data_IF_261338916299
#
_entry.id   IF_261338916299
#
_cell.length_a   1.000
_cell.length_b   1.000
_cell.length_c   1.000
_cell.angle_alpha   90.00
_cell.angle_beta   90.00
_cell.angle_gamma   90.00
#
_symmetry.space_group_name_H-M   'P 1'
#
loop_
_entity.id
_entity.type
_entity.pdbx_description
1 polymer ?
#
# COMPACT_ATOMS: atom_id res chain seq x y z
N UNK A 1 -8.51 66.15 42.24
CA UNK A 1 -7.63 66.47 40.61
C UNK A 1 -6.98 66.23 40.38
N UNK A 2 -7.33 64.78 39.17
CA UNK A 2 -6.84 64.81 37.84
C UNK A 2 -5.25 64.39 38.00
N UNK A 3 -5.19 62.70 37.55
CA UNK A 3 -4.76 62.11 36.14
C UNK A 3 -3.42 62.39 35.76
N UNK A 4 -3.32 61.00 35.06
CA UNK A 4 -1.99 60.59 34.08
C UNK A 4 -1.18 60.04 35.42
N UNK A 5 -0.10 58.61 34.66
CA UNK A 5 -0.15 58.27 33.06
C UNK A 5 -0.19 56.51 34.13
N UNK A 6 -1.15 55.91 32.85
CA UNK A 6 -1.53 54.44 33.25
C UNK A 6 -1.08 54.18 31.75
N UNK A 7 -0.24 53.90 31.14
CA UNK A 7 0.17 53.28 29.53
C UNK A 7 1.47 52.19 29.53
N UNK A 8 1.64 51.14 29.89
CA UNK A 8 2.55 50.45 29.43
C UNK A 8 2.42 48.59 29.77
N UNK A 9 1.81 48.12 29.90
CA UNK A 9 1.68 46.88 29.44
C UNK A 9 0.62 46.28 28.94
N UNK A 10 0.27 46.35 27.54
CA UNK A 10 -0.69 45.44 27.07
C UNK A 10 -0.39 44.96 26.03
N UNK A 11 0.82 44.34 25.31
CA UNK A 11 1.09 44.04 24.31
C UNK A 11 1.78 42.67 24.12
N UNK A 12 1.53 41.42 23.09
CA UNK A 12 2.91 40.52 22.91
C UNK A 12 2.11 39.10 24.29
N UNK A 13 1.50 38.60 24.31
CA UNK A 13 1.02 37.22 23.78
C UNK A 13 0.50 36.40 22.71
N UNK A 14 0.90 36.70 21.58
CA UNK A 14 0.42 35.98 20.41
C UNK A 14 0.76 34.48 20.36
N UNK A 15 0.00 33.67 20.75
CA UNK A 15 0.67 32.43 21.17
C UNK A 15 0.56 31.77 19.89
N UNK A 16 1.83 31.40 19.15
CA UNK A 16 2.42 30.57 18.31
C UNK A 16 1.58 29.48 18.16
N UNK A 17 0.51 29.31 17.61
CA UNK A 17 -0.39 28.15 17.39
C UNK A 17 0.35 28.23 15.76
N UNK A 18 1.85 27.11 15.49
CA UNK A 18 2.38 26.27 14.60
C UNK A 18 1.25 25.31 14.24
N UNK A 19 0.63 25.28 13.08
CA UNK A 19 -0.49 24.16 12.70
C UNK A 19 1.00 23.30 12.64
N UNK A 20 0.91 22.01 14.23
CA UNK A 20 0.88 20.53 13.42
C UNK A 20 0.52 19.61 12.05
N UNK A 21 1.48 20.08 10.80
CA UNK A 21 0.72 19.80 10.08
C UNK A 21 1.02 17.69 10.36
N UNK A 22 -0.40 17.65 10.84
CA UNK A 22 -0.63 15.86 10.68
C UNK A 22 0.00 15.39 9.28
N UNK A 23 1.30 14.25 9.39
CA UNK A 23 1.38 13.77 8.11
C UNK A 23 1.06 12.45 8.14
N UNK A 24 0.35 12.42 6.76
CA UNK A 24 -0.74 11.49 6.45
C UNK A 24 -0.33 10.04 6.66
N UNK A 25 -0.83 9.10 7.64
CA UNK A 25 -0.24 7.66 7.84
C UNK A 25 0.31 7.02 6.22
N UNK A 26 1.51 6.62 5.93
CA UNK A 26 2.61 6.29 5.07
C UNK A 26 1.83 4.89 5.34
N UNK A 27 1.77 4.60 3.68
CA UNK A 27 1.75 3.27 2.92
C UNK A 27 2.68 2.35 3.30
N UNK A 28 2.22 1.39 4.06
CA UNK A 28 3.41 0.22 4.02
C UNK A 28 3.26 -1.05 3.36
N UNK A 29 1.66 -1.50 3.08
CA UNK A 29 1.90 -2.67 3.16
C UNK A 29 0.46 -3.25 1.92
N UNK A 30 0.67 -4.16 1.35
CA UNK A 30 -1.00 -4.56 0.52
C UNK A 30 -1.07 -5.97 0.94
N UNK A 31 -2.31 -6.38 1.03
CA UNK A 31 -3.26 -7.88 1.20
C UNK A 31 -2.74 -8.12 0.16
N UNK A 32 -2.25 -10.06 -0.02
CA UNK A 32 -2.12 -10.57 -1.00
C UNK A 32 -2.82 -11.54 -0.64
N UNK A 33 -3.28 -12.31 0.37
CA UNK A 33 -4.16 -13.31 0.16
C UNK A 33 -5.44 -12.80 1.60
N UNK A 34 -6.26 -13.48 1.49
CA UNK A 34 -7.46 -13.46 2.57
C UNK A 34 -8.30 -14.88 2.18
N UNK A 35 -7.83 -15.61 4.07
CA UNK A 35 -9.12 -16.68 3.87
C UNK A 35 -9.78 -16.49 4.74
N UNK A 36 -11.13 -16.80 4.90
CA UNK A 36 -12.17 -16.44 6.04
C UNK A 36 -12.39 -15.00 6.12
N UNK A 37 -12.87 -14.51 7.21
CA UNK A 37 -13.40 -12.89 6.78
C UNK A 37 -12.52 -12.43 7.95
N UNK A 38 -12.04 -10.95 7.68
CA UNK A 38 -11.14 -10.32 8.33
C UNK A 38 -11.86 -8.70 8.37
N UNK A 39 -11.76 -8.17 8.84
CA UNK A 39 -11.86 -6.86 8.90
C UNK A 39 -11.19 -5.69 9.49
N UNK A 40 -11.35 -4.30 8.83
CA UNK A 40 -10.28 -3.69 8.50
C UNK A 40 -10.72 -1.89 9.46
N UNK A 41 -10.13 -1.98 10.36
CA UNK A 41 -9.98 -0.50 11.29
C UNK A 41 -8.86 0.50 11.02
N UNK A 42 -9.68 1.77 9.68
CA UNK A 42 -8.68 2.36 9.09
C UNK A 42 -8.43 3.41 10.63
N UNK A 43 -7.14 4.18 10.61
CA UNK A 43 -6.81 5.20 11.37
C UNK A 43 -8.17 6.29 11.68
N UNK A 44 -8.47 6.60 10.21
CA UNK A 44 -10.11 7.16 10.60
C UNK A 44 -10.87 7.16 9.78
N UNK A 45 -11.72 6.26 10.15
CA UNK A 45 -13.20 5.62 9.73
C UNK A 45 -13.64 4.45 10.30
N UNK A 46 -15.33 4.20 9.90
CA UNK A 46 -15.75 2.87 10.47
C UNK A 46 -14.93 2.18 10.04
N UNK A 47 -14.83 0.97 10.68
CA UNK A 47 -14.45 -0.46 10.56
C UNK A 47 -15.47 -0.67 9.42
N UNK A 48 -14.72 -1.56 8.51
CA UNK A 48 -15.24 -1.93 7.34
C UNK A 48 -14.60 -3.93 6.97
N UNK A 49 -15.56 -4.43 5.97
CA UNK A 49 -14.66 -5.72 5.62
C UNK A 49 -13.43 -5.82 5.10
N UNK A 50 -12.30 -6.59 5.32
CA UNK A 50 -11.21 -6.38 4.69
C UNK A 50 -11.41 -7.13 3.59
N UNK A 51 -10.50 -6.73 2.64
CA UNK A 51 -10.40 -7.91 1.25
C UNK A 51 -9.02 -7.72 0.25
N UNK A 52 -8.94 -8.90 -0.43
CA UNK A 52 -7.45 -8.88 -1.03
C UNK A 52 -7.03 -7.93 -1.86
N UNK A 53 -5.71 -7.28 -1.82
CA UNK A 53 -5.30 -6.05 -2.67
C UNK A 53 -5.35 -5.05 -2.18
N UNK A 54 -5.90 -4.96 -0.85
CA UNK A 54 -6.10 -3.54 0.36
C UNK A 54 -4.71 -3.09 0.76
N UNK A 55 -4.78 -1.75 0.04
CA UNK A 55 -3.69 -0.78 0.84
C UNK A 55 -3.73 -0.57 1.97
N UNK A 56 -2.53 -0.95 2.73
CA UNK A 56 -2.52 -0.77 4.56
C UNK A 56 -2.16 0.36 4.69
N UNK A 57 -2.38 1.37 5.90
CA UNK A 57 -1.89 2.52 6.14
C UNK A 57 -0.76 2.08 7.26
N UNK A 58 0.18 2.50 7.78
CA UNK A 58 0.84 2.64 9.25
C UNK A 58 -0.60 3.19 10.33
N UNK A 59 -0.49 1.87 11.35
CA UNK A 59 -1.68 2.64 12.46
C UNK A 59 -2.77 1.76 12.22
N UNK A 60 -3.11 1.43 10.87
CA UNK A 60 -4.84 0.62 10.78
C UNK A 60 -4.91 -0.94 11.48
N UNK A 61 -5.48 -1.29 12.06
CA UNK A 61 -5.72 -2.57 12.49
C UNK A 61 -6.40 -3.54 11.79
N UNK A 62 -5.88 -4.99 11.70
CA UNK A 62 -6.94 -5.83 11.45
C UNK A 62 -7.76 -6.63 12.35
N UNK A 63 -8.80 -6.81 12.63
CA UNK A 63 -9.29 -7.97 13.52
C UNK A 63 -9.60 -9.25 12.65
N UNK A 64 -8.80 -10.17 12.74
CA UNK A 64 -8.59 -11.47 12.31
C UNK A 64 -9.55 -12.46 13.38
N UNK A 65 -11.00 -13.25 13.07
CA UNK A 65 -11.20 -14.26 13.90
C UNK A 65 -10.84 -15.12 13.64
N UNK A 66 -11.06 -16.11 14.76
CA UNK A 66 -10.75 -17.60 14.80
C UNK A 66 -11.11 -18.72 13.26
N UNK A 67 -10.27 -19.19 12.81
CA UNK A 67 -9.51 -19.69 11.42
C UNK A 67 -10.03 -18.83 10.10
N UNK A 68 -9.84 -17.50 10.64
CA UNK A 68 -9.50 -16.57 9.62
C UNK A 68 -7.53 -16.67 9.16
N UNK A 69 -7.33 -16.29 8.31
CA UNK A 69 -5.53 -16.16 8.04
C UNK A 69 -5.56 -15.22 6.34
N UNK A 70 -4.64 -14.35 6.89
CA UNK A 70 -4.26 -12.96 6.10
C UNK A 70 -2.29 -13.00 5.48
N UNK A 71 -2.18 -13.30 4.77
CA UNK A 71 -1.07 -13.02 3.96
C UNK A 71 -1.11 -11.29 3.38
N UNK A 72 0.59 -10.75 4.18
CA UNK A 72 0.59 -9.04 4.33
C UNK A 72 2.19 -8.87 3.28
N UNK A 73 1.98 -8.58 2.24
CA UNK A 73 3.02 -7.98 1.75
C UNK A 73 3.61 -7.03 2.04
N UNK A 74 5.09 -7.10 2.73
CA UNK A 74 5.84 -5.45 3.06
C UNK A 74 6.72 -5.44 1.65
N UNK A 75 6.29 -4.97 0.59
CA UNK A 75 7.11 -4.88 -0.25
C UNK A 75 8.20 -3.80 -0.49
N UNK A 76 8.09 -2.38 0.79
CA UNK A 76 9.93 -2.20 0.77
C UNK A 76 10.53 -2.94 2.12
N UNK A 77 10.15 -3.72 2.45
CA UNK A 77 10.71 -5.42 3.07
C UNK A 77 11.34 -6.13 2.45
N UNK A 78 10.43 -6.37 1.19
CA UNK A 78 10.60 -7.59 0.67
C UNK A 78 10.29 -9.17 1.39
N UNK A 79 9.36 -8.37 2.11
CA UNK A 79 8.73 -10.04 2.84
C UNK A 79 7.36 -10.22 2.67
N UNK A 80 6.87 -10.86 3.22
CA UNK A 80 5.37 -10.99 3.05
C UNK A 80 5.19 -12.02 4.65
N UNK A 81 4.06 -11.71 5.31
CA UNK A 81 4.10 -11.89 6.36
C UNK A 81 2.74 -12.77 6.62
N UNK A 82 2.16 -14.02 7.20
CA UNK A 82 1.17 -14.66 7.52
C UNK A 82 0.61 -14.34 8.69
N UNK A 83 -0.57 -14.34 8.54
CA UNK A 83 -1.15 -14.40 10.32
C UNK A 83 -2.61 -14.83 10.45
N UNK A 84 -2.19 -15.87 11.25
CA UNK A 84 -3.95 -16.79 11.52
C UNK A 84 -4.34 -16.38 12.81
N UNK A 85 -6.00 -16.00 12.58
CA UNK A 85 -6.60 -15.43 13.98
C UNK A 85 -6.91 -16.74 15.12
N UNK A 86 -7.37 -16.53 16.12
CA UNK A 86 -7.79 -14.96 16.54
C UNK A 86 -6.88 -13.89 17.07
N UNK A 87 -6.44 -13.03 16.29
CA UNK A 87 -5.66 -11.92 16.51
C UNK A 87 -5.55 -10.63 16.02
N UNK A 88 -5.08 -9.75 16.22
CA UNK A 88 -5.49 -8.02 16.41
C UNK A 88 -4.23 -7.72 16.10
N UNK A 89 -4.17 -6.99 14.59
CA UNK A 89 -2.66 -7.15 13.95
C UNK A 89 -2.55 -5.35 13.60
N UNK A 90 -2.03 -4.83 14.34
CA UNK A 90 -1.76 -3.19 14.25
C UNK A 90 -0.33 -3.00 13.01
N UNK A 91 -0.89 -2.53 12.15
CA UNK A 91 0.08 -2.30 11.16
C UNK A 91 1.15 -1.42 11.24
N UNK A 92 2.36 -1.62 10.68
CA UNK A 92 3.35 -0.70 11.03
C UNK A 92 4.20 -0.53 10.10
N UNK A 93 5.07 0.41 10.07
CA UNK A 93 6.60 0.05 9.02
C UNK A 93 7.23 -0.90 9.05
N UNK A 94 7.50 -1.27 10.10
CA UNK A 94 7.95 -2.56 10.96
C UNK A 94 7.92 -3.94 10.46
N UNK A 95 6.41 -3.86 10.16
CA UNK A 95 5.71 -5.51 9.85
C UNK A 95 4.55 -5.05 10.45
N UNK A 96 3.71 -6.56 10.83
CA UNK A 96 2.26 -6.60 11.76
C UNK A 96 2.76 -6.54 12.60
N UNK A 97 1.81 -6.20 13.74
CA UNK A 97 2.09 -6.27 15.26
C UNK A 97 0.74 -6.53 15.69
N UNK A 98 0.97 -7.60 16.77
CA UNK A 98 -0.49 -7.92 17.79
C UNK A 98 0.19 -8.53 18.90
N UNK A 99 -0.07 -7.29 19.85
CA UNK A 99 0.13 -7.33 21.37
C UNK A 99 -0.98 -9.30 21.98
N UNK A 100 -1.84 -9.38 21.25
CA UNK A 100 -2.75 -10.44 21.52
C UNK A 100 -2.94 -12.01 20.81
N UNK A 101 -1.56 -12.06 20.27
CA UNK A 101 -1.66 -13.47 19.21
C UNK A 101 -0.49 -14.00 20.11
N UNK A 102 -1.34 -15.28 20.57
CA UNK A 102 -0.44 -16.46 20.79
C UNK A 102 0.87 -16.83 19.89
N UNK A 103 0.44 -16.73 18.60
CA UNK A 103 1.51 -17.10 17.31
C UNK A 103 1.73 -16.40 16.97
N UNK A 104 3.00 -15.48 16.75
CA UNK A 104 3.70 -14.67 15.55
C UNK A 104 3.40 -15.06 14.29
N UNK A 105 3.69 -14.04 12.83
CA UNK A 105 3.29 -14.05 12.27
C UNK A 105 4.79 -15.35 10.95
N UNK A 106 3.87 -16.22 10.62
CA UNK A 106 4.92 -16.72 9.64
C UNK A 106 5.89 -16.01 8.11
N UNK A 107 6.49 -15.60 8.36
CA UNK A 107 7.67 -14.68 7.22
C UNK A 107 8.69 -15.33 6.41
N UNK A 108 7.89 -15.22 5.17
CA UNK A 108 7.96 -15.38 3.65
C UNK A 108 9.22 -14.45 3.25
N UNK A 109 10.01 -14.53 2.35
CA UNK A 109 11.17 -13.18 1.63
C UNK A 109 9.83 -13.72 0.12
N UNK A 110 9.73 -12.16 -0.35
CA UNK A 110 9.14 -11.82 -1.47
C UNK A 110 10.52 -11.95 -2.34
N UNK A 111 9.73 -12.78 -3.82
CA UNK A 111 11.31 -12.33 -4.79
C UNK A 111 11.28 -11.00 -5.56
N UNK A 112 11.05 -9.90 -4.78
CA UNK A 112 11.33 -8.58 -5.27
C UNK A 112 12.85 -8.51 -6.01
N UNK A 113 13.20 -7.44 -6.65
CA UNK A 113 14.13 -7.23 -7.22
C UNK A 113 14.62 -6.03 -6.56
N UNK A 114 15.95 -5.83 -6.54
CA UNK A 114 16.14 -4.73 -5.45
C UNK A 114 16.39 -3.40 -6.61
N UNK A 115 16.31 -2.06 -6.10
CA UNK A 115 15.62 -0.87 -6.64
C UNK A 115 17.24 -0.49 -7.35
N UNK A 116 17.15 0.02 -8.22
CA UNK A 116 18.00 0.63 -9.17
C UNK A 116 18.44 1.86 -7.98
N UNK A 117 19.84 2.45 -8.02
CA UNK A 117 20.54 2.90 -7.08
C UNK A 117 20.08 4.61 -7.28
N UNK A 118 19.35 4.83 -8.84
CA UNK A 118 19.14 6.27 -9.06
C UNK A 118 17.50 6.64 -9.26
N UNK A 119 16.61 5.26 -9.05
CA UNK A 119 15.14 5.39 -9.02
C UNK A 119 14.46 6.38 -8.20
N UNK A 120 14.18 7.20 -8.18
CA UNK A 120 12.65 7.76 -7.27
C UNK A 120 12.08 7.00 -6.55
N UNK A 121 11.63 7.32 -5.14
CA UNK A 121 10.99 6.52 -4.50
C UNK A 121 9.51 6.32 -4.54
N UNK A 122 8.51 5.38 -5.28
CA UNK A 122 7.21 5.55 -4.55
C UNK A 122 6.89 4.07 -5.23
N UNK A 123 6.86 2.85 -4.41
CA UNK A 123 5.70 1.85 -4.61
C UNK A 123 5.12 1.26 -3.41
N UNK A 124 3.90 1.39 -3.07
CA UNK A 124 2.85 0.44 -2.87
C UNK A 124 1.56 0.64 -3.69
N UNK A 125 2.43 0.24 -5.15
CA UNK A 125 1.76 0.06 -6.25
C UNK A 125 1.44 1.86 -6.48
N UNK A 126 2.16 2.52 -7.19
CA UNK A 126 2.27 3.77 -7.10
C UNK A 126 1.46 5.34 -6.40
N UNK A 127 0.78 4.45 -5.03
CA UNK A 127 0.37 5.30 -4.17
C UNK A 127 -0.41 6.84 -3.98
N UNK A 128 -1.72 6.45 -5.14
CA UNK A 128 -3.41 7.04 -4.85
C UNK A 128 -3.22 8.83 -4.71
N UNK A 129 -2.02 8.97 -5.67
CA UNK A 129 -2.61 10.78 -5.76
C UNK A 129 -1.17 11.58 -5.14
N UNK A 130 -0.77 12.49 -5.95
CA UNK A 130 0.22 13.66 -5.42
C UNK A 130 -1.46 14.61 -4.70
N UNK A 131 -2.06 13.85 -3.43
CA UNK A 131 -3.00 14.90 -2.56
C UNK A 131 -4.14 14.99 -3.65
N UNK A 132 -5.25 14.83 -3.20
CA UNK A 132 -6.71 15.61 -3.49
C UNK A 132 -6.35 17.05 -3.70
N UNK A 133 -6.16 17.53 -4.17
CA UNK A 133 -5.64 18.87 -4.40
C UNK A 133 -5.31 19.53 -5.35
N UNK A 134 -6.59 20.20 -6.18
CA UNK A 134 -5.73 21.39 -7.11
C UNK A 134 -6.15 21.33 -8.75
N UNK A 135 -7.02 20.30 -9.38
CA UNK A 135 -7.31 21.33 -10.82
C UNK A 135 -8.08 20.11 -12.01
N UNK A 136 -9.20 20.14 -11.88
CA UNK A 136 -9.73 18.97 -13.12
C UNK A 136 -8.81 19.46 -14.23
N UNK A 137 -8.06 18.76 -14.65
CA UNK A 137 -7.77 19.22 -16.49
C UNK A 137 -8.55 18.28 -17.09
N UNK A 138 -9.18 18.93 -17.96
CA UNK A 138 -9.81 18.25 -19.40
C UNK A 138 -8.48 17.62 -20.13
N UNK A 139 -8.03 16.92 -20.34
CA UNK A 139 -6.97 16.82 -21.18
C UNK A 139 -6.95 15.49 -22.01
N UNK A 140 -6.44 14.88 -23.24
CA UNK A 140 -6.45 13.83 -23.83
C UNK A 140 -5.68 13.36 -23.31
N UNK A 141 -6.38 11.51 -23.15
CA UNK A 141 -5.61 10.36 -22.42
C UNK A 141 -4.31 10.14 -23.91
N UNK A 142 -3.21 10.47 -23.26
CA UNK A 142 -1.90 10.06 -23.69
C UNK A 142 -1.84 8.88 -23.21
N UNK A 143 -2.03 7.45 -24.42
CA UNK A 143 -1.42 5.99 -23.96
C UNK A 143 -0.48 6.04 -22.86
N UNK A 144 0.04 5.87 -21.75
CA UNK A 144 1.04 5.31 -21.07
C UNK A 144 2.14 4.97 -21.83
N UNK A 145 3.50 5.65 -22.25
CA UNK A 145 4.41 4.94 -22.78
C UNK A 145 5.15 4.23 -22.26
N UNK A 146 5.53 3.02 -22.36
CA UNK A 146 6.11 2.49 -21.51
C UNK A 146 7.98 2.91 -21.93
N UNK A 147 8.29 2.51 -20.46
CA UNK A 147 10.29 2.95 -20.86
C UNK A 147 10.73 1.76 -21.36
N UNK A 148 11.68 2.38 -22.29
CA UNK A 148 12.36 1.19 -23.32
C UNK A 148 13.17 0.83 -22.25
N UNK A 149 13.74 -0.69 -22.41
CA UNK A 149 14.23 -1.81 -21.30
C UNK A 149 16.03 -1.87 -22.01
N UNK A 150 16.76 -1.49 -21.52
CA UNK A 150 17.94 -2.55 -21.82
C UNK A 150 17.62 -3.83 -21.68
N UNK A 151 19.02 -4.77 -22.35
CA UNK A 151 18.82 -6.10 -22.32
C UNK A 151 18.63 -6.56 -20.77
N UNK A 152 19.80 -6.19 -19.99
CA UNK A 152 19.35 -6.68 -18.72
C UNK A 152 18.05 -6.30 -18.20
N UNK A 153 17.42 -5.66 -18.11
CA UNK A 153 16.23 -4.96 -17.19
C UNK A 153 15.25 -5.98 -18.26
N UNK A 154 15.18 -6.50 -19.53
CA UNK A 154 14.49 -7.49 -20.09
C UNK A 154 14.60 -8.77 -19.61
N UNK A 155 16.20 -9.15 -19.42
CA UNK A 155 16.25 -10.17 -18.88
C UNK A 155 16.09 -10.79 -17.38
N UNK A 156 16.03 -9.77 -16.45
CA UNK A 156 15.26 -9.62 -15.14
C UNK A 156 13.79 -9.84 -15.16
N UNK A 157 13.03 -9.11 -16.21
CA UNK A 157 11.81 -9.20 -16.34
C UNK A 157 11.08 -10.42 -16.64
N UNK A 158 11.78 -11.03 -17.98
CA UNK A 158 11.57 -12.42 -18.75
C UNK A 158 12.04 -13.46 -16.81
N UNK A 159 13.24 -13.41 -15.82
CA UNK A 159 13.16 -13.77 -14.85
C UNK A 159 12.21 -14.11 -13.90
N UNK A 160 11.63 -12.80 -13.78
CA UNK A 160 10.49 -12.51 -12.73
C UNK A 160 8.98 -13.49 -13.10
N UNK A 161 8.85 -12.50 -14.51
CA UNK A 161 7.56 -13.95 -15.05
C UNK A 161 7.76 -15.24 -14.84
N UNK A 162 9.07 -15.93 -15.08
CA UNK A 162 9.07 -17.34 -15.13
C UNK A 162 8.59 -17.59 -13.65
N UNK A 163 9.05 -16.52 -12.95
CA UNK A 163 9.12 -17.31 -11.07
C UNK A 163 7.39 -16.75 -10.95
N UNK A 164 7.10 -15.73 -11.10
CA UNK A 164 5.94 -15.30 -11.20
C UNK A 164 4.72 -16.55 -11.91
N UNK A 165 4.83 -17.18 -12.50
CA UNK A 165 4.51 -18.36 -13.59
C UNK A 165 4.18 -19.72 -12.66
N UNK A 166 5.63 -19.89 -11.72
CA UNK A 166 6.04 -20.74 -11.13
C UNK A 166 5.15 -20.73 -9.46
N UNK A 167 4.81 -19.49 -9.13
CA UNK A 167 4.59 -19.12 -7.76
C UNK A 167 2.39 -19.19 -7.99
N UNK A 168 2.20 -18.85 -9.07
CA UNK A 168 0.78 -19.09 -9.42
C UNK A 168 0.36 -20.32 -9.47
N UNK A 169 1.57 -21.12 -10.02
CA UNK A 169 0.83 -22.45 -10.13
C UNK A 169 0.57 -23.98 -8.79
N UNK A 170 1.18 -22.45 -7.55
CA UNK A 170 1.48 -23.33 -6.44
C UNK A 170 0.48 -22.34 -5.11
N UNK A 171 -0.12 -21.36 -5.87
CA UNK A 171 -0.68 -20.42 -4.91
C UNK A 171 -2.11 -21.13 -4.80
N UNK A 172 -2.57 -20.92 -3.55
CA UNK A 172 -3.79 -20.94 -2.73
C UNK A 172 -5.52 -20.23 -3.92
N UNK A 173 -6.05 -21.14 -3.97
CA UNK A 173 -7.04 -19.74 -4.92
C UNK A 173 -7.14 -18.84 -4.05
N UNK A 174 -7.07 -17.09 -5.40
CA UNK A 174 -7.19 -16.07 -4.35
C UNK A 174 -6.22 -15.04 -3.96
N UNK A 175 -4.90 -16.01 -4.03
CA UNK A 175 -4.06 -15.57 -3.44
C UNK A 175 -3.25 -14.75 -4.60
N UNK A 176 -3.11 -13.21 -4.29
CA UNK A 176 -2.33 -12.32 -5.22
C UNK A 176 -1.25 -12.13 -5.41
N UNK A 177 -0.38 -12.59 -4.32
CA UNK A 177 1.42 -12.97 -4.25
C UNK A 177 1.76 -12.86 -5.17
N UNK A 178 1.59 -13.47 -6.26
CA UNK A 178 2.74 -14.04 -7.35
C UNK A 178 2.39 -12.36 -8.31
N UNK A 179 0.89 -12.01 -8.11
CA UNK A 179 0.40 -11.02 -8.99
C UNK A 179 1.05 -9.78 -8.88
N UNK A 180 1.07 -9.26 -7.25
CA UNK A 180 1.92 -8.41 -6.35
C UNK A 180 3.42 -8.68 -6.82
N UNK A 181 4.18 -9.60 -6.97
CA UNK A 181 5.47 -10.06 -7.45
C UNK A 181 5.40 -8.61 -8.71
N UNK A 182 4.55 -9.31 -9.84
CA UNK A 182 5.27 -9.18 -11.13
C UNK A 182 4.08 -7.26 -11.43
N UNK A 183 3.29 -7.00 -10.49
CA UNK A 183 2.86 -5.52 -10.67
C UNK A 183 4.47 -4.67 -9.96
N UNK A 184 4.67 -4.91 -8.89
CA UNK A 184 5.72 -4.59 -8.32
C UNK A 184 7.31 -4.31 -9.59
N UNK A 185 7.31 -5.32 -10.20
CA UNK A 185 8.32 -5.27 -11.71
C UNK A 185 8.26 -4.33 -11.92
N UNK A 186 6.61 -4.07 -12.48
CA UNK A 186 6.54 -3.59 -13.91
C UNK A 186 6.93 -2.40 -13.52
N UNK A 187 6.15 -1.71 -12.21
CA UNK A 187 5.94 -0.84 -12.11
C UNK A 187 7.68 0.24 -11.21
N UNK A 188 8.53 -0.81 -11.16
CA UNK A 188 10.08 -1.24 -11.37
C UNK A 188 10.96 -0.61 -12.49
N UNK A 189 10.08 -1.39 -13.29
CA UNK A 189 10.49 -0.78 -14.60
C UNK A 189 9.86 0.23 -15.68
N UNK A 190 8.99 0.77 -15.17
CA UNK A 190 8.37 1.79 -15.68
C UNK A 190 7.72 1.34 -16.86
N UNK A 191 6.89 -0.04 -16.77
CA UNK A 191 6.38 -0.61 -17.58
C UNK A 191 4.60 -0.36 -17.29
N UNK A 192 4.71 0.84 -17.44
CA UNK A 192 2.72 1.23 -17.40
C UNK A 192 1.94 0.77 -17.99
N UNK A 193 1.82 0.60 -19.06
CA UNK A 193 1.29 0.00 -20.19
C UNK A 193 0.54 -1.16 -19.68
N UNK A 194 1.83 -2.35 -19.62
CA UNK A 194 1.65 -3.60 -18.76
C UNK A 194 0.83 -4.05 -17.46
N UNK A 195 1.92 -2.81 -16.37
CA UNK A 195 0.84 -2.79 -15.22
C UNK A 195 -0.52 -2.68 -15.45
N UNK A 196 -0.89 -1.79 -16.26
CA UNK A 196 -2.35 -1.41 -16.65
C UNK A 196 -3.44 -2.44 -16.64
N UNK A 197 -2.94 -3.14 -18.18
CA UNK A 197 -3.00 -4.78 -18.27
C UNK A 197 -3.53 -5.78 -17.47
N UNK A 198 -2.56 -5.92 -16.76
CA UNK A 198 -2.38 -6.85 -15.64
C UNK A 198 -3.35 -6.13 -14.96
N UNK A 199 -3.60 -5.19 -14.37
CA UNK A 199 -4.88 -4.62 -13.29
C UNK A 199 -6.21 -4.86 -13.87
N UNK A 200 -6.13 -4.81 -14.91
CA UNK A 200 -7.63 -5.21 -15.58
C UNK A 200 -7.45 -6.57 -15.84
N UNK A 201 -6.38 -7.25 -15.76
CA UNK A 201 -6.65 -8.51 -16.17
C UNK A 201 -7.26 -9.46 -14.82
N UNK A 202 -6.73 -8.71 -13.82
CA UNK A 202 -7.23 -8.67 -11.74
C UNK A 202 -8.46 -8.59 -12.06
N UNK A 203 -9.08 -7.04 -12.59
CA UNK A 203 -10.11 -7.48 -12.36
C UNK A 203 -11.51 -7.90 -12.89
N UNK A 204 -11.07 -8.14 -14.02
CA UNK A 204 -11.92 -9.19 -14.77
C UNK A 204 -12.03 -10.54 -14.39
N UNK A 205 -10.74 -11.05 -13.13
CA UNK A 205 -10.85 -12.64 -12.62
C UNK A 205 -11.44 -12.44 -11.39
N UNK A 206 -11.48 -10.97 -10.90
CA UNK A 206 -12.24 -10.83 -9.36
C UNK A 206 -13.64 -9.86 -9.25
N UNK A 207 -14.23 -10.06 -10.59
CA UNK A 207 -15.52 -8.92 -10.37
C UNK A 207 -16.08 -8.64 -9.15
N UNK A 208 -16.09 -9.44 -8.00
CA UNK A 208 -16.93 -9.11 -6.72
C UNK A 208 -15.99 -8.15 -5.88
N UNK A 209 -14.44 -7.86 -6.17
CA UNK A 209 -13.58 -7.05 -5.59
C UNK A 209 -14.13 -6.02 -5.26
N UNK A 210 -14.39 -5.35 -4.27
CA UNK A 210 -14.71 -3.34 -4.41
C UNK A 210 -13.34 -2.89 -4.41
N UNK A 211 -11.95 -3.58 -3.79
CA UNK A 211 -11.03 -2.88 -4.00
C UNK A 211 -10.57 -2.66 -5.14
N UNK A 212 -10.36 -3.62 -5.61
CA UNK A 212 -9.71 -3.62 -7.62
C UNK A 212 -10.42 -3.18 -8.20
N UNK A 213 -11.88 -2.81 -8.15
CA UNK A 213 -12.81 -2.54 -8.96
C UNK A 213 -12.22 -0.71 -9.15
N UNK A 214 -12.60 -0.17 -7.94
CA UNK A 214 -11.59 1.19 -7.76
C UNK A 214 -10.33 1.68 -7.80
N UNK A 215 -9.10 0.88 -8.22
CA UNK A 215 -7.48 0.70 -8.45
C UNK A 215 -7.41 1.22 -9.58
N UNK A 216 -6.91 2.87 -9.40
CA UNK A 216 -6.25 3.71 -10.21
C UNK A 216 -4.89 3.54 -10.56
N UNK A 217 -4.37 3.60 -11.79
CA UNK A 217 -2.64 3.85 -12.10
C UNK A 217 -2.77 5.14 -12.84
N UNK A 218 -2.23 5.66 -12.03
CA UNK A 218 -1.55 7.29 -12.49
C UNK A 218 -0.27 7.22 -12.74
#
# INVERSE_FOLDING_TARGET
MHRRTLLLTALLLAALCTPVSAEAPRLVCLVSALNGKATLSPVDGPKKPLEVFTRLREGERLDLPRGADVQLAFLQKGVRETWTGPAQVVITADGGQSADSDTPPVIDKLPLRAKPAGGQASSILTQAGEQATAQVRTRDVAVPEDKTLSDDERADLDAVEKQVAQMRATAAPGDMGPDIVLLEELARLGQKRRLTEELRRLREAHPDNQTLAHWEVE
#
